data_IF_607227353510
#
_entry.id   IF_607227353510
#
_cell.length_a   1.000
_cell.length_b   1.000
_cell.length_c   1.000
_cell.angle_alpha   90.00
_cell.angle_beta   90.00
_cell.angle_gamma   90.00
#
_symmetry.space_group_name_H-M   'P 1'
#
loop_
_entity.id
_entity.type
_entity.pdbx_description
1 polymer ?
#
# COMPACT_ATOMS: atom_id res chain seq x y z
N UNK A 1 6.67 -15.57 -8.23
CA UNK A 1 6.18 -16.29 -6.75
C UNK A 1 4.41 -16.99 -7.35
N UNK A 2 4.46 -18.72 -7.28
CA UNK A 2 2.98 -19.25 -7.80
C UNK A 2 2.66 -19.25 -6.36
N UNK A 3 1.58 -18.74 -5.74
CA UNK A 3 1.17 -19.18 -4.84
C UNK A 3 -0.32 -20.41 -5.08
N UNK A 4 0.88 -21.49 -5.20
CA UNK A 4 -0.10 -22.78 -4.95
C UNK A 4 -1.12 -22.92 -3.84
N UNK A 5 -2.29 -22.88 -4.96
CA UNK A 5 -3.05 -23.60 -4.00
C UNK A 5 -2.91 -24.72 -3.20
N UNK A 6 -2.81 -24.94 -2.01
CA UNK A 6 -3.11 -26.20 -1.25
C UNK A 6 -3.71 -26.46 -1.36
N UNK A 7 -4.74 -27.43 -2.66
CA UNK A 7 -5.95 -28.34 -2.27
C UNK A 7 -5.66 -29.29 -1.21
N UNK A 8 -6.01 -29.04 0.30
CA UNK A 8 -5.79 -29.78 1.55
C UNK A 8 -7.22 -30.84 0.93
N UNK A 9 -6.11 -32.06 0.46
CA UNK A 9 -7.75 -33.15 0.06
C UNK A 9 -8.27 -34.05 1.47
N UNK A 10 -9.75 -33.68 1.66
CA UNK A 10 -10.16 -34.23 2.57
C UNK A 10 -10.49 -35.76 2.32
N UNK A 11 -9.43 -36.30 2.90
CA UNK A 11 -9.36 -37.88 3.38
C UNK A 11 -10.64 -38.59 3.72
N UNK A 12 -12.00 -38.99 2.78
CA UNK A 12 -13.12 -39.33 4.02
C UNK A 12 -12.20 -41.10 4.51
N UNK A 13 -12.10 -41.23 5.72
CA UNK A 13 -12.31 -42.34 6.24
C UNK A 13 -13.50 -42.82 6.52
N UNK A 14 -14.00 -43.61 5.54
CA UNK A 14 -15.20 -44.58 5.99
C UNK A 14 -15.36 -46.05 6.41
N UNK A 15 -14.93 -45.65 8.33
CA UNK A 15 -15.76 -47.26 8.46
C UNK A 15 -17.29 -47.38 8.53
N UNK A 16 -17.69 -48.24 8.05
CA UNK A 16 -18.48 -48.79 8.74
C UNK A 16 -18.61 -49.61 9.64
N UNK A 17 -19.94 -49.44 10.61
CA UNK A 17 -20.93 -50.22 10.88
C UNK A 17 -21.81 -49.52 11.85
N UNK A 18 -22.90 -50.65 11.86
CA UNK A 18 -24.31 -50.00 12.31
C UNK A 18 -24.89 -50.32 13.69
N UNK A 19 -25.65 -49.51 14.13
CA UNK A 19 -26.57 -49.54 15.44
C UNK A 19 -27.89 -48.50 15.58
N UNK A 20 -29.16 -48.36 15.26
CA UNK A 20 -30.09 -47.82 15.86
C UNK A 20 -29.87 -46.86 16.94
N UNK A 21 -30.59 -45.93 16.33
CA UNK A 21 -31.50 -44.96 17.83
C UNK A 21 -31.32 -43.57 17.29
N UNK A 22 -32.05 -42.88 16.96
CA UNK A 22 -32.59 -41.28 17.00
C UNK A 22 -31.48 -40.15 17.26
N UNK A 23 -30.50 -39.91 15.99
CA UNK A 23 -29.94 -38.11 16.20
C UNK A 23 -30.70 -37.21 15.47
N UNK A 24 -30.76 -36.31 16.15
CA UNK A 24 -31.50 -34.97 15.42
C UNK A 24 -30.65 -34.34 14.72
N UNK A 25 -30.94 -33.68 13.44
CA UNK A 25 -29.78 -33.25 12.86
C UNK A 25 -29.57 -31.71 13.68
N UNK A 26 -28.38 -31.61 14.14
CA UNK A 26 -28.05 -30.79 14.23
C UNK A 26 -26.33 -30.27 13.31
N UNK A 27 -27.13 -29.53 12.67
CA UNK A 27 -26.50 -29.34 11.34
C UNK A 27 -25.92 -28.08 12.18
N UNK A 28 -24.23 -28.32 12.95
CA UNK A 28 -23.96 -26.86 13.21
C UNK A 28 -22.93 -26.57 12.20
N UNK A 29 -23.88 -25.27 11.39
CA UNK A 29 -23.26 -24.69 10.37
C UNK A 29 -21.79 -23.77 11.06
N UNK A 30 -20.70 -24.52 10.88
CA UNK A 30 -19.13 -23.68 11.58
C UNK A 30 -19.43 -22.37 10.46
N UNK A 31 -20.38 -21.27 10.80
CA UNK A 31 -19.56 -20.31 10.84
C UNK A 31 -18.36 -19.97 10.62
N UNK A 32 -17.03 -20.29 10.04
CA UNK A 32 -15.52 -19.78 9.82
C UNK A 32 -15.69 -18.43 9.93
N UNK A 33 -16.49 -17.41 10.70
CA UNK A 33 -16.35 -16.35 11.34
C UNK A 33 -14.76 -16.26 11.27
N UNK A 34 -13.92 -15.80 9.85
CA UNK A 34 -12.60 -15.77 10.04
C UNK A 34 -12.81 -14.12 10.60
N UNK A 35 -12.81 -14.25 11.97
CA UNK A 35 -12.49 -13.00 12.36
C UNK A 35 -10.64 -12.84 13.46
N UNK A 36 -10.19 -13.42 11.71
CA UNK A 36 -8.55 -13.27 12.04
C UNK A 36 -8.48 -11.57 11.76
N UNK A 37 -8.41 -10.96 12.85
CA UNK A 37 -7.64 -9.61 12.70
C UNK A 37 -6.27 -10.27 12.50
N UNK A 38 -5.71 -10.16 11.59
CA UNK A 38 -4.54 -10.71 11.29
C UNK A 38 -3.56 -10.08 12.71
N UNK A 39 -2.99 -11.38 13.64
CA UNK A 39 -2.34 -11.44 14.62
C UNK A 39 -1.68 -9.81 14.57
N UNK A 40 -1.89 -9.06 15.46
CA UNK A 40 -0.61 -7.74 15.51
C UNK A 40 0.89 -8.31 15.91
N UNK A 41 0.94 -9.27 15.00
CA UNK A 41 2.31 -10.07 15.74
C UNK A 41 3.32 -8.54 15.44
N UNK A 42 4.51 -8.64 15.90
CA UNK A 42 5.73 -8.21 16.06
C UNK A 42 5.88 -7.42 14.29
N UNK A 43 5.74 -7.02 13.58
CA UNK A 43 6.39 -6.57 12.53
C UNK A 43 7.73 -6.24 12.16
N UNK A 44 9.07 -7.41 12.04
CA UNK A 44 10.22 -7.34 12.05
C UNK A 44 10.64 -6.22 10.69
N UNK A 45 10.45 -4.94 10.68
CA UNK A 45 10.35 -4.26 9.48
C UNK A 45 12.15 -3.79 9.42
N UNK A 46 12.84 -3.93 8.00
CA UNK A 46 14.13 -3.79 7.64
C UNK A 46 13.83 -2.80 6.97
N UNK A 47 14.84 -1.43 7.51
CA UNK A 47 14.32 0.07 6.74
C UNK A 47 15.95 -0.14 5.93
N UNK A 48 15.52 1.07 4.58
CA UNK A 48 16.77 1.03 3.72
C UNK A 48 16.44 2.34 3.11
N UNK A 49 17.22 3.66 3.45
CA UNK A 49 16.31 4.75 2.97
C UNK A 49 18.18 4.93 2.21
N UNK A 50 17.95 5.24 0.60
CA UNK A 50 18.63 6.19 -0.42
C UNK A 50 18.33 7.54 -0.32
N UNK A 51 19.15 8.61 -0.33
CA UNK A 51 19.26 9.54 -0.88
C UNK A 51 19.62 10.21 -2.21
N UNK A 52 18.73 10.46 -3.37
CA UNK A 52 18.07 10.58 -4.22
C UNK A 52 18.62 11.98 -4.57
N UNK A 53 19.77 12.50 -4.75
CA UNK A 53 19.84 13.56 -5.08
C UNK A 53 19.96 14.19 -3.59
N UNK A 54 18.81 15.01 -3.45
CA UNK A 54 18.36 15.75 -1.66
C UNK A 54 17.11 15.45 -1.64
N UNK A 55 16.84 13.80 -2.39
CA UNK A 55 15.21 13.63 -1.95
C UNK A 55 15.37 11.90 -0.92
N UNK A 56 15.36 12.21 0.03
CA UNK A 56 15.08 10.65 0.74
C UNK A 56 14.17 9.80 0.11
N UNK A 57 14.71 8.71 -0.73
CA UNK A 57 13.65 7.23 -0.35
C UNK A 57 13.87 6.28 0.15
N UNK A 58 12.85 6.11 0.57
CA UNK A 58 13.01 4.67 1.47
C UNK A 58 12.11 3.55 1.00
N UNK A 59 12.80 2.21 1.48
CA UNK A 59 12.46 0.60 1.69
C UNK A 59 12.27 0.28 2.88
N UNK A 60 11.27 -0.46 2.65
CA UNK A 60 10.81 -1.48 3.74
C UNK A 60 10.46 -2.67 3.52
N UNK A 61 11.23 -3.70 3.69
CA UNK A 61 10.82 -5.07 3.79
C UNK A 61 10.70 -5.72 5.00
N UNK A 62 10.00 -6.59 4.57
CA UNK A 62 9.40 -7.37 6.05
C UNK A 62 8.13 -7.03 7.13
N UNK A 63 7.37 -5.80 6.23
CA UNK A 63 6.06 -5.45 6.83
C UNK A 63 5.06 -6.39 7.27
N UNK A 64 4.91 -7.23 5.92
CA UNK A 64 3.71 -8.27 6.04
C UNK A 64 4.56 -9.48 5.98
N UNK A 65 3.95 -11.14 6.20
CA UNK A 65 4.25 -12.17 6.12
C UNK A 65 3.91 -12.03 4.53
N UNK A 66 4.13 -13.54 4.07
CA UNK A 66 3.77 -14.12 2.81
C UNK A 66 2.49 -14.34 2.73
N UNK A 67 1.89 -15.24 4.17
CA UNK A 67 0.42 -14.80 4.32
C UNK A 67 -0.31 -13.39 4.02
N UNK A 68 -0.54 -12.70 4.83
CA UNK A 68 -0.62 -11.61 5.00
C UNK A 68 -0.64 -10.93 3.21
N UNK A 69 0.58 -11.21 2.46
CA UNK A 69 0.61 -10.45 1.34
C UNK A 69 -0.17 -11.72 0.70
N UNK A 70 -0.11 -12.65 0.43
CA UNK A 70 -1.47 -13.45 -0.26
C UNK A 70 -2.75 -13.04 -0.22
N UNK A 71 -3.39 -12.89 0.99
CA UNK A 71 -4.26 -12.41 1.20
C UNK A 71 -4.66 -10.96 0.81
N UNK A 72 -3.83 -10.20 0.93
CA UNK A 72 -4.53 -8.37 0.52
C UNK A 72 -4.08 -8.60 -1.13
N UNK A 73 -3.48 -9.30 -2.03
CA UNK A 73 -3.45 -9.71 -2.85
C UNK A 73 -4.48 -10.50 -3.90
N UNK A 74 -5.15 -11.48 -3.21
CA UNK A 74 -6.34 -11.96 -2.68
C UNK A 74 -7.54 -10.58 -3.45
N UNK A 75 -7.88 -10.14 -1.87
CA UNK A 75 -8.87 -9.42 -1.77
C UNK A 75 -8.44 -7.90 -2.96
N UNK A 76 -7.76 -7.89 -3.27
CA UNK A 76 -7.25 -6.48 -4.54
C UNK A 76 -7.79 -7.77 -5.95
N UNK A 77 -7.73 -9.14 -6.12
CA UNK A 77 -8.11 -9.58 -7.27
C UNK A 77 -9.25 -9.66 -7.12
N UNK A 78 -10.26 -9.71 -6.24
CA UNK A 78 -11.53 -10.22 -6.46
C UNK A 78 -12.39 -8.70 -6.28
N UNK A 79 -11.45 -7.47 -6.16
CA UNK A 79 -12.06 -6.06 -6.54
C UNK A 79 -11.97 -5.75 -7.44
N UNK A 80 -11.23 -6.53 -8.41
CA UNK A 80 -10.80 -6.19 -9.96
C UNK A 80 -11.44 -6.99 -10.66
N UNK A 81 -12.05 -8.03 -9.86
CA UNK A 81 -12.36 -9.25 -11.21
C UNK A 81 -14.01 -8.67 -11.19
N UNK A 82 -14.63 -8.50 -9.70
CA UNK A 82 -15.82 -7.52 -9.59
C UNK A 82 -15.79 -6.56 -10.58
N UNK A 83 -14.93 -5.50 -10.72
CA UNK A 83 -15.06 -3.58 -11.59
C UNK A 83 -14.89 -4.49 -12.90
N UNK A 84 -14.03 -5.85 -13.29
CA UNK A 84 -14.03 -6.32 -14.68
C UNK A 84 -15.63 -6.78 -14.97
N UNK A 85 -15.99 -7.56 -14.24
CA UNK A 85 -17.41 -8.28 -14.17
C UNK A 85 -18.59 -6.75 -14.23
N UNK A 86 -18.68 -5.65 -13.76
CA UNK A 86 -19.62 -4.77 -13.80
C UNK A 86 -19.84 -4.22 -14.83
N UNK A 87 -18.95 -4.89 -16.15
CA UNK A 87 -18.96 -3.71 -17.61
C UNK A 87 -18.21 -2.46 -17.85
N UNK A 88 -17.67 -2.19 -17.04
CA UNK A 88 -16.82 -0.78 -17.07
C UNK A 88 -15.52 -1.11 -18.02
N UNK A 89 -15.85 -1.83 -19.30
CA UNK A 89 -14.91 -2.03 -20.08
C UNK A 89 -16.16 -0.97 -20.96
N UNK A 90 -15.92 0.31 -20.76
CA UNK A 90 -16.52 1.42 -22.10
C UNK A 90 -15.61 1.23 -23.19
N UNK A 91 -16.06 0.56 -23.91
CA UNK A 91 -15.26 1.01 -25.39
C UNK A 91 -15.27 2.26 -25.62
N UNK A 92 -13.84 2.88 -24.75
CA UNK A 92 -13.63 3.99 -25.45
C UNK A 92 -12.78 3.98 -26.96
N UNK A 93 -13.92 4.82 -27.62
CA UNK A 93 -13.96 4.91 -28.91
C UNK A 93 -13.75 3.98 -29.79
N UNK A 94 -15.00 3.25 -30.35
CA UNK A 94 -15.09 2.79 -32.18
C UNK A 94 -14.76 1.45 -31.52
N UNK A 95 -16.11 0.65 -32.03
CA UNK A 95 -16.87 -0.82 -32.41
C UNK A 95 -15.46 -1.85 -33.04
N UNK A 96 -14.99 -0.67 -34.35
CA UNK A 96 -14.20 -0.98 -35.19
C UNK A 96 -12.79 -1.07 -35.04
N UNK A 97 -12.35 -0.82 -33.70
CA UNK A 97 -10.56 -1.06 -33.35
C UNK A 97 -10.13 -1.83 -32.18
N UNK A 98 -9.71 -2.81 -32.62
CA UNK A 98 -9.55 -4.33 -32.07
C UNK A 98 -8.61 -4.27 -31.42
N UNK A 99 -7.27 -2.74 -31.02
CA UNK A 99 -6.63 -3.53 -30.79
C UNK A 99 -6.15 -2.18 -29.49
N UNK A 100 -5.99 -2.73 -28.29
CA UNK A 100 -5.89 -1.04 -27.32
C UNK A 100 -4.49 -0.49 -27.87
N UNK A 101 -4.79 1.12 -27.59
CA UNK A 101 -3.58 1.60 -26.83
C UNK A 101 -3.39 1.88 -25.63
N UNK A 102 -1.80 2.30 -26.16
CA UNK A 102 -1.06 2.74 -24.38
C UNK A 102 -2.19 3.22 -23.72
N UNK A 103 -2.60 4.45 -24.00
CA UNK A 103 -3.52 5.32 -23.63
C UNK A 103 -4.49 4.49 -22.76
N UNK A 104 -5.42 3.58 -23.69
CA UNK A 104 -6.57 3.31 -23.23
C UNK A 104 -6.04 2.07 -22.29
N UNK A 105 -4.91 1.19 -22.33
CA UNK A 105 -4.60 0.54 -21.06
C UNK A 105 -4.36 1.90 -20.10
N UNK A 106 -3.78 2.80 -19.90
CA UNK A 106 -4.25 3.51 -18.33
C UNK A 106 -5.19 4.56 -18.20
N UNK A 107 -5.53 4.51 -19.04
CA UNK A 107 -7.24 4.83 -18.39
C UNK A 107 -7.82 3.78 -17.63
N UNK A 108 -7.56 2.64 -18.46
CA UNK A 108 -8.34 1.48 -17.37
C UNK A 108 -8.23 1.11 -16.25
N UNK A 109 -6.76 1.69 -15.97
CA UNK A 109 -6.57 1.94 -14.33
C UNK A 109 -7.17 3.04 -13.56
N UNK A 110 -6.94 3.86 -14.28
CA UNK A 110 -7.84 5.05 -13.69
C UNK A 110 -9.32 5.08 -13.26
N UNK A 111 -10.01 3.60 -14.39
CA UNK A 111 -11.16 3.82 -14.21
C UNK A 111 -11.25 2.68 -12.81
N UNK A 112 -10.10 2.04 -12.80
CA UNK A 112 -10.51 0.72 -11.57
C UNK A 112 -10.13 1.79 -10.28
N UNK A 113 -9.40 2.90 -10.02
CA UNK A 113 -9.09 3.76 -9.29
C UNK A 113 -10.24 4.58 -8.72
N UNK A 114 -10.79 4.79 -9.72
CA UNK A 114 -12.28 5.71 -9.55
C UNK A 114 -13.20 4.86 -9.07
N UNK A 115 -13.86 3.31 -9.56
CA UNK A 115 -14.48 2.63 -9.49
C UNK A 115 -14.28 2.17 -7.58
N UNK A 116 -12.86 2.09 -7.11
CA UNK A 116 -12.87 1.56 -5.84
C UNK A 116 -13.63 2.63 -4.64
N UNK A 117 -13.71 4.03 -5.31
CA UNK A 117 -14.71 5.05 -4.45
C UNK A 117 -16.10 4.77 -4.34
N UNK A 118 -16.69 3.66 -4.77
CA UNK A 118 -17.90 2.87 -4.83
C UNK A 118 -17.35 1.45 -4.20
N UNK A 119 -16.76 0.88 -4.98
CA UNK A 119 -16.44 -1.18 -4.45
C UNK A 119 -15.28 -0.73 -3.71
N UNK A 120 -14.69 -0.42 -2.85
CA UNK A 120 -13.14 -0.44 -2.29
C UNK A 120 -12.91 -2.08 -2.49
N UNK A 121 -11.51 -2.10 -2.31
CA UNK A 121 -10.69 -3.38 -1.94
C UNK A 121 -11.26 -3.41 -0.40
N UNK A 122 -11.68 -5.04 0.07
CA UNK A 122 -11.99 -4.72 1.39
C UNK A 122 -11.76 -3.92 2.53
N UNK A 123 -11.97 -3.70 3.39
CA UNK A 123 -11.55 -2.02 4.30
C UNK A 123 -10.60 -3.16 5.19
N UNK A 124 -10.70 -4.01 5.65
CA UNK A 124 -9.73 -4.61 6.46
C UNK A 124 -8.53 -4.55 5.89
N UNK A 125 -8.34 -5.29 4.63
CA UNK A 125 -6.87 -4.61 3.44
C UNK A 125 -6.41 -3.45 3.38
N UNK A 126 -7.50 -2.56 3.16
CA UNK A 126 -6.49 -1.14 3.13
C UNK A 126 -6.28 -0.44 4.70
N UNK A 127 -7.16 -1.04 5.71
CA UNK A 127 -6.94 -0.26 7.36
C UNK A 127 -5.53 -0.79 7.75
N UNK A 128 -5.83 -2.31 7.45
CA UNK A 128 -4.08 -3.12 8.06
C UNK A 128 -2.91 -2.52 6.95
N UNK A 129 -2.76 -1.71 5.82
CA UNK A 129 -1.60 -1.79 5.22
C UNK A 129 -1.60 -0.17 5.13
N UNK A 130 -2.97 0.92 5.29
CA UNK A 130 -2.55 2.19 6.10
C UNK A 130 -2.04 2.45 7.17
N UNK A 131 -1.87 1.38 8.65
CA UNK A 131 -1.68 1.40 9.26
C UNK A 131 0.07 1.33 9.39
N UNK A 132 0.15 0.39 8.50
CA UNK A 132 1.47 0.35 7.79
C UNK A 132 2.66 1.08 7.59
N UNK A 133 1.49 1.78 6.44
CA UNK A 133 2.37 3.05 5.90
C UNK A 133 2.55 4.08 6.77
N UNK A 134 1.47 4.42 7.62
CA UNK A 134 1.46 5.28 8.96
C UNK A 134 2.56 5.57 10.05
N UNK A 135 3.08 4.15 10.09
CA UNK A 135 3.85 3.68 10.88
C UNK A 135 5.43 3.92 10.12
N UNK A 136 5.45 3.52 8.81
CA UNK A 136 6.65 3.82 8.15
C UNK A 136 6.64 5.23 7.79
N UNK A 137 5.77 6.14 7.65
CA UNK A 137 5.86 7.44 7.77
C UNK A 137 6.38 8.04 8.62
N UNK A 138 6.84 6.94 9.81
CA UNK A 138 6.81 8.26 11.19
C UNK A 138 8.40 7.74 11.05
N UNK A 139 9.02 6.74 10.78
CA UNK A 139 10.16 6.27 10.71
C UNK A 139 10.97 6.75 9.51
N UNK A 140 10.24 7.13 8.29
CA UNK A 140 10.92 7.91 7.57
C UNK A 140 11.38 9.43 7.83
N UNK A 141 10.43 9.73 8.39
CA UNK A 141 10.49 11.45 8.93
C UNK A 141 11.88 11.53 9.91
N UNK A 142 12.10 10.57 10.64
CA UNK A 142 13.21 10.53 11.64
C UNK A 142 14.04 10.17 11.15
N UNK A 143 14.49 9.38 10.38
CA UNK A 143 15.63 8.65 9.95
C UNK A 143 16.11 9.65 9.25
N UNK A 144 15.10 10.35 8.04
CA UNK A 144 15.29 11.46 7.35
C UNK A 144 15.69 12.91 8.08
N UNK A 145 15.65 13.18 9.13
CA UNK A 145 16.07 13.74 10.20
C UNK A 145 14.87 15.22 9.73
N UNK A 146 13.97 14.93 9.28
CA UNK A 146 12.91 15.84 9.18
C UNK A 146 11.49 16.43 10.33
N UNK A 147 11.14 17.65 10.21
CA UNK A 147 10.32 18.02 11.26
C UNK A 147 8.95 16.98 10.87
N UNK A 148 8.38 17.25 12.41
CA UNK A 148 7.10 16.66 12.30
C UNK A 148 6.22 16.57 10.73
N UNK A 149 5.53 16.09 10.44
CA UNK A 149 5.01 16.33 9.75
C UNK A 149 3.36 16.49 9.89
N UNK A 150 3.33 18.22 9.12
CA UNK A 150 2.12 18.51 9.85
C UNK A 150 0.98 18.88 8.51
N UNK A 151 -0.31 18.19 9.24
CA UNK A 151 -1.50 17.71 8.76
C UNK A 151 -3.01 18.49 9.57
N UNK A 152 -3.96 18.78 8.87
CA UNK A 152 -4.71 19.19 9.12
C UNK A 152 -5.89 18.26 9.51
N UNK A 153 -7.05 18.25 10.92
CA UNK A 153 -7.93 17.25 10.61
C UNK A 153 -8.81 18.37 11.46
N UNK A 154 -9.73 17.80 11.20
CA UNK A 154 -11.21 18.33 12.53
C UNK A 154 -10.85 17.94 13.90
N UNK A 155 -10.85 19.08 14.87
CA UNK A 155 -10.90 19.04 15.97
C UNK A 155 -11.79 18.36 17.02
N UNK A 156 -11.63 17.74 17.83
CA UNK A 156 -12.31 16.70 18.82
C UNK A 156 -13.92 16.92 18.75
N UNK A 157 -14.11 17.69 18.81
CA UNK A 157 -15.46 18.37 19.01
C UNK A 157 -15.95 18.56 17.51
N UNK A 158 -15.08 18.73 16.68
CA UNK A 158 -15.81 18.53 14.69
C UNK A 158 -16.14 19.77 14.36
N UNK A 159 -16.01 20.78 15.38
CA UNK A 159 -16.36 22.01 15.00
C UNK A 159 -15.65 23.02 14.42
N UNK A 160 -14.27 22.76 14.26
CA UNK A 160 -12.95 23.49 13.27
C UNK A 160 -11.85 22.70 12.86
N UNK A 161 -10.95 23.20 11.94
CA UNK A 161 -10.19 22.65 11.56
C UNK A 161 -8.96 22.71 12.33
N UNK A 162 -7.67 21.73 12.96
CA UNK A 162 -6.55 22.29 13.72
C UNK A 162 -5.45 21.44 12.39
N UNK A 163 -4.26 22.02 13.12
CA UNK A 163 -2.79 21.68 12.65
C UNK A 163 -2.51 20.59 13.68
N UNK A 164 -2.29 19.81 13.11
CA UNK A 164 -1.05 18.67 14.13
C UNK A 164 -0.30 17.95 13.58
N UNK A 165 0.48 16.83 14.50
CA UNK A 165 1.36 16.26 14.08
C UNK A 165 0.97 14.35 14.28
N UNK A 166 1.68 13.82 13.51
CA UNK A 166 1.36 12.20 13.60
C UNK A 166 1.42 11.62 15.22
N UNK A 167 2.79 12.47 16.03
CA UNK A 167 2.98 11.94 17.38
C UNK A 167 2.02 12.24 18.43
N UNK A 168 0.79 13.68 18.10
CA UNK A 168 -0.11 14.20 18.91
C UNK A 168 -1.11 13.45 18.34
N UNK A 169 -1.48 13.10 17.09
CA UNK A 169 -2.87 12.25 16.82
C UNK A 169 -2.12 10.71 16.00
N UNK A 170 -2.20 9.91 16.52
CA UNK A 170 -1.69 8.86 16.22
C UNK A 170 -2.62 8.10 15.04
N UNK A 171 -3.66 8.45 15.05
CA UNK A 171 -4.44 7.81 14.00
C UNK A 171 -4.76 8.79 12.80
N UNK A 172 -4.15 9.19 12.23
CA UNK A 172 -3.99 9.83 11.35
C UNK A 172 -5.60 9.76 10.50
N UNK A 173 -5.78 10.58 9.61
CA UNK A 173 -7.41 10.71 9.69
C UNK A 173 -7.02 10.47 7.90
N UNK A 174 -7.62 9.72 7.18
CA UNK A 174 -8.20 9.34 6.28
C UNK A 174 -8.51 10.32 5.11
N UNK A 175 -7.42 11.45 4.27
CA UNK A 175 -7.78 11.74 2.77
C UNK A 175 -8.88 11.38 2.22
N UNK A 176 -9.57 11.71 1.19
CA UNK A 176 -9.61 11.32 0.32
C UNK A 176 -8.48 10.39 -0.88
N UNK A 177 -8.10 9.42 -1.27
CA UNK A 177 -7.37 8.60 -1.90
C UNK A 177 -6.51 8.27 -0.86
N UNK A 178 -6.55 7.98 0.39
CA UNK A 178 -5.52 7.72 1.01
C UNK A 178 -4.61 6.28 0.82
N UNK A 179 -5.24 5.23 0.51
CA UNK A 179 -5.19 4.30 -0.03
C UNK A 179 -5.86 3.32 -1.00
N UNK A 180 -5.16 3.07 -2.39
CA UNK A 180 -5.34 2.81 -3.12
C UNK A 180 -4.76 1.76 -3.78
N UNK A 181 -6.05 -0.06 -4.64
CA UNK A 181 -5.06 -1.00 -5.59
C UNK A 181 -4.98 -0.25 -6.77
N UNK A 182 -3.96 -1.15 -7.02
CA UNK A 182 -3.67 -1.13 -8.91
C UNK A 182 -2.97 -2.37 -9.23
N UNK A 183 -3.67 -2.88 -10.69
CA UNK A 183 -3.19 -4.16 -11.11
C UNK A 183 -2.83 -4.06 -12.82
N UNK A 184 -1.73 -4.31 -12.64
CA UNK A 184 -0.62 -3.72 -13.91
C UNK A 184 -0.34 -4.98 -14.66
N UNK A 185 -0.93 -5.36 -15.93
CA UNK A 185 -0.36 -6.23 -16.96
C UNK A 185 -0.25 -5.49 -18.45
N UNK A 186 -0.22 -6.61 -19.41
CA UNK A 186 0.00 -6.36 -20.87
C UNK A 186 0.56 -4.96 -20.96
N UNK A 187 1.51 -4.24 -20.79
CA UNK A 187 2.29 -3.15 -20.92
C UNK A 187 1.98 -2.49 -20.25
N UNK A 188 0.59 -1.91 -19.53
CA UNK A 188 -0.15 -0.73 -18.75
C UNK A 188 0.59 -0.50 -17.89
N UNK A 189 1.12 1.45 -17.95
CA UNK A 189 1.75 1.93 -17.39
C UNK A 189 1.10 3.33 -16.53
N UNK A 190 2.30 3.50 -15.78
CA UNK A 190 1.48 5.26 -14.96
C UNK A 190 2.42 6.35 -15.55
N UNK A 191 1.72 7.54 -15.95
CA UNK A 191 2.64 8.78 -16.55
C UNK A 191 3.41 9.46 -15.25
N UNK A 192 4.20 10.36 -15.72
CA UNK A 192 4.75 10.90 -14.64
C UNK A 192 3.39 11.87 -14.02
N UNK A 193 3.61 12.20 -12.68
CA UNK A 193 2.85 12.84 -11.91
C UNK A 193 3.21 12.91 -10.58
N UNK A 194 2.63 14.09 -9.77
CA UNK A 194 2.90 13.81 -8.04
C UNK A 194 1.70 14.22 -7.98
N UNK A 195 1.47 13.66 -5.88
CA UNK A 195 0.43 14.07 -5.17
C UNK A 195 0.30 15.15 -5.06
N UNK A 196 -0.96 15.76 -5.52
CA UNK A 196 -1.32 17.32 -4.63
C UNK A 196 -1.82 16.96 -3.45
N UNK A 197 -1.92 17.37 -2.44
CA UNK A 197 -2.51 17.56 -1.28
C UNK A 197 -1.96 16.26 0.14
N UNK A 198 -1.06 15.65 -0.83
CA UNK A 198 -0.10 15.07 0.10
C UNK A 198 1.41 15.65 0.66
N UNK A 199 1.45 14.66 1.44
CA UNK A 199 3.37 15.37 2.40
C UNK A 199 4.20 13.76 1.70
N UNK A 200 3.41 12.82 1.80
CA UNK A 200 4.41 11.74 1.65
C UNK A 200 3.37 10.76 0.71
N UNK A 201 3.94 9.66 -0.34
CA UNK A 201 3.13 8.81 -1.01
C UNK A 201 4.20 7.52 -0.62
N UNK A 202 3.58 6.41 -0.81
CA UNK A 202 4.07 5.09 -0.96
C UNK A 202 3.72 4.27 -1.77
N UNK A 203 4.04 2.79 -1.95
CA UNK A 203 3.45 1.77 -2.97
C UNK A 203 4.19 0.37 -2.27
N UNK A 204 2.85 -0.69 -1.73
CA UNK A 204 3.13 -1.96 -1.29
C UNK A 204 3.25 -2.26 -2.60
N UNK A 205 4.38 -3.64 -2.53
CA UNK A 205 4.08 -4.36 -3.44
C UNK A 205 3.68 -5.78 -3.23
N UNK A 206 2.28 -6.23 -3.47
CA UNK A 206 2.06 -7.52 -3.35
C UNK A 206 2.25 -8.99 -4.28
N UNK A 207 2.21 -8.75 -5.46
CA UNK A 207 2.61 -9.36 -6.37
C UNK A 207 3.48 -9.07 -7.33
N UNK A 208 4.26 -9.40 -8.02
CA UNK A 208 5.65 -8.08 -9.11
C UNK A 208 5.91 -9.97 -9.92
N UNK A 209 5.37 -9.95 -10.87
CA UNK A 209 5.72 -10.94 -12.13
C UNK A 209 6.51 -10.14 -13.28
N UNK A 210 8.10 -11.46 -13.22
CA UNK A 210 8.99 -10.22 -14.60
C UNK A 210 9.73 -9.50 -13.85
N UNK A 211 10.09 -8.36 -14.34
CA UNK A 211 10.44 -7.36 -13.87
C UNK A 211 9.70 -6.04 -13.27
N UNK A 212 8.03 -6.64 -13.39
CA UNK A 212 7.19 -5.58 -12.87
C UNK A 212 6.96 -4.22 -13.19
N UNK A 213 7.73 -4.03 -14.50
CA UNK A 213 8.03 -2.22 -14.52
C UNK A 213 8.45 -1.33 -13.06
N UNK A 214 9.49 -1.05 -13.37
CA UNK A 214 10.35 -0.30 -12.05
C UNK A 214 9.37 1.28 -12.23
N UNK A 215 9.24 1.40 -10.53
CA UNK A 215 9.07 3.13 -9.91
C UNK A 215 9.99 3.93 -10.76
N UNK A 216 9.71 4.81 -11.44
CA UNK A 216 10.63 5.78 -12.02
C UNK A 216 10.67 7.10 -11.17
N UNK A 217 11.66 7.50 -10.83
CA UNK A 217 11.68 8.54 -9.77
C UNK A 217 12.86 9.83 -11.07
N UNK A 218 11.92 10.88 -10.66
CA UNK A 218 12.27 12.02 -11.30
C UNK A 218 13.12 13.19 -10.93
N UNK A 219 14.14 14.00 -11.14
CA UNK A 219 15.02 14.56 -10.21
C UNK A 219 14.00 15.89 -10.52
N UNK A 220 13.44 16.39 -8.95
CA UNK A 220 12.82 17.47 -8.95
C UNK A 220 13.24 18.83 -9.47
N UNK A 221 14.55 18.91 -9.48
CA UNK A 221 15.08 19.78 -9.90
C UNK A 221 15.08 20.61 -11.55
N UNK A 222 14.03 19.69 -12.33
CA UNK A 222 13.69 19.64 -13.41
C UNK A 222 14.00 19.03 -14.42
N UNK A 223 13.24 18.99 -16.05
CA UNK A 223 13.83 18.05 -17.02
C UNK A 223 15.01 18.69 -17.93
N UNK A 224 16.29 19.78 -17.25
CA UNK A 224 17.38 20.07 -18.16
C UNK A 224 18.46 19.75 -17.70
N UNK A 225 19.55 19.26 -18.34
CA UNK A 225 20.86 18.76 -17.49
C UNK A 225 21.26 20.24 -17.12
N UNK A 226 21.91 19.58 -16.14
CA UNK A 226 22.69 18.31 -15.59
C UNK A 226 21.44 17.48 -14.58
N UNK A 227 20.03 17.96 -14.63
CA UNK A 227 19.24 17.19 -13.64
C UNK A 227 17.76 16.51 -14.77
N UNK A 228 18.05 16.19 -15.83
CA UNK A 228 17.28 15.35 -16.32
C UNK A 228 17.92 14.13 -16.08
N UNK A 229 17.71 13.53 -15.62
CA UNK A 229 17.88 11.96 -14.58
C UNK A 229 16.98 11.43 -13.73
N UNK A 230 16.87 10.21 -13.95
CA UNK A 230 15.60 9.58 -13.81
C UNK A 230 16.29 8.23 -13.31
N UNK A 231 16.20 7.94 -11.71
CA UNK A 231 16.49 6.86 -11.00
C UNK A 231 15.48 5.79 -11.16
N UNK A 232 15.45 4.81 -11.45
CA UNK A 232 14.65 3.14 -11.21
C UNK A 232 14.57 2.36 -10.46
N UNK A 233 13.68 2.12 -9.76
CA UNK A 233 13.39 1.64 -8.16
C UNK A 233 12.89 -0.07 -8.97
N UNK A 234 12.96 -0.95 -9.27
CA UNK A 234 13.10 -2.39 -9.58
C UNK A 234 11.72 -2.66 -8.33
N UNK A 235 10.18 -3.57 -8.51
CA UNK A 235 9.59 -3.50 -7.57
C UNK A 235 9.77 -4.68 -6.83
N UNK A 236 9.95 -5.04 -5.62
CA UNK A 236 9.78 -6.60 -4.81
C UNK A 236 8.62 -6.85 -4.00
N UNK A 237 8.07 -8.22 -4.58
CA UNK A 237 7.13 -8.38 -3.63
C UNK A 237 7.30 -8.68 -1.83
N UNK A 238 6.09 -7.81 -1.07
CA UNK A 238 6.49 -7.60 0.07
C UNK A 238 7.02 -5.90 0.58
N UNK A 239 7.80 -5.88 -0.22
CA UNK A 239 8.74 -4.23 -0.45
C UNK A 239 7.59 -3.52 -0.02
N UNK A 240 7.60 -1.95 0.48
CA UNK A 240 6.98 -0.83 0.22
C UNK A 240 7.57 0.14 0.31
N UNK A 241 7.69 0.96 -1.15
CA UNK A 241 8.79 1.83 -1.14
C UNK A 241 8.16 3.56 -0.62
N UNK A 242 8.78 4.28 0.18
CA UNK A 242 7.84 5.49 0.46
C UNK A 242 9.26 6.91 -0.20
N UNK A 243 8.18 8.18 -0.44
CA UNK A 243 9.06 9.13 -0.84
C UNK A 243 8.10 10.25 -0.71
N UNK A 244 8.84 12.05 -0.88
CA UNK A 244 7.83 12.92 -0.56
C UNK A 244 6.74 12.80 -1.46
N UNK A 245 6.17 13.43 -1.38
CA UNK A 245 4.61 13.23 -2.25
C UNK A 245 5.06 14.26 -3.82
N UNK A 246 5.96 15.07 -3.66
CA UNK A 246 6.33 16.09 -4.53
C UNK A 246 7.07 15.64 -5.50
N UNK A 247 7.77 14.02 -5.16
CA UNK A 247 8.82 13.95 -5.97
C UNK A 247 8.20 13.54 -7.80
N UNK A 248 8.49 14.29 -8.32
CA UNK A 248 7.99 13.25 -9.59
C UNK A 248 8.27 11.82 -10.12
N UNK A 249 7.28 11.58 -10.49
CA UNK A 249 6.94 9.86 -10.22
C UNK A 249 6.46 9.62 -11.77
N UNK A 250 6.72 7.93 -11.91
CA UNK A 250 6.00 7.64 -13.32
C UNK A 250 6.39 5.27 -13.10
N UNK A 251 5.54 5.39 -13.41
CA UNK A 251 5.37 3.77 -13.45
C UNK A 251 5.91 3.00 -14.93
N UNK A 252 6.62 2.85 -15.26
CA UNK A 252 6.78 1.78 -16.18
C UNK A 252 6.25 0.85 -16.94
N UNK A 253 6.20 0.62 -18.19
CA UNK A 253 5.08 -0.67 -18.17
C UNK A 253 5.76 -2.03 -17.50
N UNK A 254 4.16 -2.68 -17.29
CA UNK A 254 4.19 -4.17 -16.97
C UNK A 254 4.31 -5.12 -18.08
N UNK A 255 4.85 -6.09 -18.95
CA UNK A 255 4.64 -6.84 -19.32
C UNK A 255 4.34 -8.18 -19.02
N UNK A 256 3.72 -9.11 -20.00
CA UNK A 256 3.40 -10.15 -19.49
C UNK A 256 1.38 -10.02 -19.10
N UNK A 257 1.09 -11.22 -19.35
CA UNK A 257 -0.73 -11.44 -18.38
C UNK A 257 -0.82 -11.77 -17.06
N UNK A 258 0.25 -12.22 -16.36
CA UNK A 258 0.49 -12.22 -15.05
C UNK A 258 0.39 -10.91 -14.78
N UNK A 259 -0.51 -10.46 -13.36
CA UNK A 259 -0.52 -9.11 -13.14
C UNK A 259 0.30 -8.97 -12.21
N UNK A 260 1.13 -7.48 -12.39
CA UNK A 260 1.39 -6.69 -11.05
C UNK A 260 0.19 -6.14 -9.77
N UNK A 261 0.72 -6.48 -8.57
CA UNK A 261 -0.51 -6.20 -7.86
C UNK A 261 -0.10 -5.19 -6.86
N UNK A 262 -0.17 -3.98 -6.49
CA UNK A 262 0.24 -3.10 -5.61
C UNK A 262 -1.22 -2.33 -4.38
N UNK A 263 -0.62 -1.96 -3.47
CA UNK A 263 -1.38 -0.70 -2.86
C UNK A 263 -0.60 0.73 -2.73
N UNK A 264 -1.40 1.28 -3.19
CA UNK A 264 -0.65 2.81 -2.88
C UNK A 264 -1.09 3.69 -1.87
N UNK A 265 -0.60 4.35 -0.85
CA UNK A 265 -1.21 5.48 0.15
C UNK A 265 -0.70 6.53 -0.17
N UNK A 266 -1.57 7.38 0.18
CA UNK A 266 -1.06 8.98 0.51
C UNK A 266 -0.98 9.47 2.28
N UNK A 267 0.02 10.05 2.65
CA UNK A 267 -0.13 10.86 3.95
C UNK A 267 -0.14 12.34 3.79
N UNK A 268 -1.30 12.87 4.30
CA UNK A 268 -2.17 13.66 4.40
C UNK A 268 -0.68 14.91 4.86
N UNK A 269 -0.89 16.93 4.46
CA UNK A 269 -0.19 17.10 5.20
C UNK A 269 0.91 17.89 3.86
N UNK A 270 1.30 19.33 4.62
CA UNK A 270 2.42 20.39 3.76
C UNK A 270 3.28 19.41 3.16
N UNK A 271 3.88 19.81 1.61
CA UNK A 271 4.64 20.12 1.31
C UNK A 271 6.29 20.39 1.78
N UNK A 272 5.53 21.89 2.13
CA UNK A 272 6.59 23.08 2.50
C UNK A 272 7.30 22.65 3.43
N UNK A 273 6.78 21.61 3.95
CA UNK A 273 7.20 20.75 5.71
C UNK A 273 8.71 20.08 4.86
N UNK A 274 8.90 19.88 3.68
CA UNK A 274 10.26 19.26 3.17
C UNK A 274 11.48 20.13 2.79
N UNK A 275 10.71 20.90 3.01
CA UNK A 275 12.15 22.36 2.87
C UNK A 275 13.24 22.89 4.05
N UNK A 276 13.45 22.09 4.84
CA UNK A 276 14.64 22.10 6.15
C UNK A 276 14.91 20.65 6.33
N UNK A 277 14.79 19.90 5.57
CA UNK A 277 15.21 18.44 5.49
C UNK A 277 16.58 18.68 4.96
N UNK A 278 17.75 17.94 6.21
CA UNK A 278 19.00 18.24 6.29
C UNK A 278 19.28 16.65 4.54
N UNK A 279 19.97 17.33 3.76
CA UNK A 279 20.55 16.95 3.13
C UNK A 279 21.93 15.58 3.24
N UNK A 280 21.22 14.10 3.80
CA UNK A 280 22.71 13.28 4.02
C UNK A 280 23.10 12.37 3.28
N UNK A 281 23.98 12.66 2.43
CA UNK A 281 24.50 11.59 1.73
C UNK A 281 24.75 10.41 1.59
N UNK A 282 24.27 9.10 0.83
CA UNK A 282 24.77 8.20 1.44
C UNK A 282 23.42 7.31 1.46
N UNK A 283 23.75 5.94 1.78
CA UNK A 283 22.59 4.79 2.39
C UNK A 283 22.52 4.87 4.05
N UNK A 284 21.17 5.11 4.58
CA UNK A 284 21.44 4.56 5.68
C UNK A 284 20.64 3.09 5.59
N UNK A 285 20.91 2.48 6.43
CA UNK A 285 20.11 0.68 7.14
C UNK A 285 19.86 0.75 8.22
N UNK A 286 18.58 0.27 8.69
CA UNK A 286 18.00 0.23 10.45
C UNK A 286 17.07 -1.26 10.53
N UNK A 287 17.09 -1.61 11.66
CA UNK A 287 15.88 -2.92 12.17
C UNK A 287 15.01 -1.73 12.67
N UNK A 288 13.39 -2.10 12.46
CA UNK A 288 12.91 -1.69 13.66
C UNK A 288 12.01 -2.84 13.94
N UNK A 289 11.04 -2.69 14.67
CA UNK A 289 9.99 -3.49 15.64
C UNK A 289 8.78 -2.50 15.53
N UNK A 290 7.83 -2.54 14.02
CA UNK A 290 6.43 -2.20 14.85
C UNK A 290 6.08 -2.50 15.96
N UNK A 291 5.72 -1.53 16.86
CA UNK A 291 5.18 -1.25 18.14
C UNK A 291 3.59 -0.87 17.94
N UNK A 292 2.79 -1.75 18.68
CA UNK A 292 1.28 -1.93 18.90
C UNK A 292 0.96 -0.47 18.89
N UNK A 293 -0.29 0.32 18.86
CA UNK A 293 -0.31 1.31 19.37
C UNK A 293 -0.80 1.83 20.58
N UNK A 294 -0.76 0.27 21.21
CA UNK A 294 -0.55 0.45 23.15
C UNK A 294 0.55 0.22 23.38
N UNK A 295 1.65 -0.43 22.74
CA UNK A 295 3.27 -0.04 23.06
C UNK A 295 3.39 1.27 22.47
N UNK A 296 3.15 2.05 21.89
CA UNK A 296 3.79 3.64 21.21
C UNK A 296 3.38 4.09 22.20
N UNK A 297 1.49 4.04 22.70
CA UNK A 297 1.35 4.80 24.39
C UNK A 297 1.67 4.97 25.49
N UNK A 298 2.28 3.44 25.99
CA UNK A 298 3.42 2.87 26.51
C UNK A 298 4.75 3.48 26.22
N UNK A 299 5.36 3.78 25.60
CA UNK A 299 6.86 3.93 25.36
C UNK A 299 6.34 5.48 26.01
N UNK A 300 5.58 6.48 25.01
CA UNK A 300 5.69 7.44 25.05
C UNK A 300 5.40 8.43 26.69
N UNK A 301 4.20 7.17 26.96
CA UNK A 301 4.32 7.54 28.62
C UNK A 301 5.39 7.40 29.36
N UNK A 302 5.89 6.59 29.29
CA UNK A 302 7.37 6.35 29.86
C UNK A 302 8.23 7.18 29.69
N UNK A 303 8.64 7.95 28.36
CA UNK A 303 9.47 8.75 28.12
C UNK A 303 9.54 10.35 28.33
N UNK A 304 8.51 10.53 29.19
CA UNK A 304 7.97 11.85 29.57
C UNK A 304 9.03 12.20 30.67
N UNK A 305 9.79 13.02 30.68
CA UNK A 305 10.80 13.12 32.46
C UNK A 305 9.66 13.18 33.22
N UNK A 306 9.69 12.66 34.51
CA UNK A 306 9.21 13.58 35.79
C UNK A 306 9.43 14.45 35.91
N UNK A 307 8.08 15.25 36.00
CA UNK A 307 8.36 16.79 36.31
C UNK A 307 8.88 17.13 38.11
#
# INVERSE_FOLDING_TARGET
MRCTTARIGLAMLLLAHAASGAWRHAITAITLTSTLRPARGEWQAKGKMEFLWATPVMEYDGLFNEEQLCMFAKDVLEAWDAFQAAGQKDRVTNPTDTAWTQADLDRYNEKFFAWQSVTPVPMRTLETVWQAFVFAVREYVKQAEMPPLLYQRPNDAGTAIEWTTIDQHPNVQRGNGYCWAAVQANATHHDVHTHAGSSVAGTLYLSVPGDGGALSLNDPRGPMPPFDVTYRKAPRAGNLVIFPATLPHGVLPTFGSEPRISISCNHPGHWQNFTNGKVVFGEKTWETTMLTPEEHRARAAASKPEL
#
